data_IF_792228859247
#
_entry.id   IF_792228859247
#
_cell.length_a   1.000
_cell.length_b   1.000
_cell.length_c   1.000
_cell.angle_alpha   90.00
_cell.angle_beta   90.00
_cell.angle_gamma   90.00
#
_symmetry.space_group_name_H-M   'P 1'
#
loop_
_entity.id
_entity.type
_entity.pdbx_description
1 polymer ?
#
# COMPACT_ATOMS: atom_id res chain seq x y z
N UNK A 1 14.04 47.35 -9.71
CA UNK A 1 12.96 46.53 -8.99
C UNK A 1 13.26 45.08 -7.98
N UNK A 2 12.68 45.39 -6.90
CA UNK A 2 13.19 45.42 -5.54
C UNK A 2 13.56 43.61 -5.21
N UNK A 3 14.96 43.21 -4.99
CA UNK A 3 15.79 42.24 -4.96
C UNK A 3 14.69 41.38 -3.43
N UNK A 4 14.02 42.02 -2.56
CA UNK A 4 13.33 41.65 -1.73
C UNK A 4 12.02 40.91 -1.97
N UNK A 5 11.14 41.06 -2.93
CA UNK A 5 10.65 39.97 -3.80
C UNK A 5 10.75 39.08 -4.35
N UNK A 6 12.26 39.13 -4.68
CA UNK A 6 12.64 37.76 -5.57
C UNK A 6 13.13 36.90 -4.17
N UNK A 7 13.61 37.09 -3.26
CA UNK A 7 14.04 36.67 -2.27
C UNK A 7 13.01 35.84 -1.04
N UNK A 8 11.91 36.65 -1.18
CA UNK A 8 10.23 36.13 -0.69
C UNK A 8 9.83 34.81 -1.35
N UNK A 9 9.99 34.88 -2.91
CA UNK A 9 9.04 33.61 -4.01
C UNK A 9 10.35 33.00 -3.68
N UNK A 10 11.46 32.72 -3.46
CA UNK A 10 12.32 31.87 -3.46
C UNK A 10 12.25 31.24 -2.04
N UNK A 11 12.28 31.90 -0.85
CA UNK A 11 11.64 31.22 0.34
C UNK A 11 10.79 30.24 0.60
N UNK A 12 9.32 30.87 -0.44
CA UNK A 12 8.06 30.07 -0.19
C UNK A 12 8.01 28.90 -1.08
N UNK A 13 8.66 28.93 -2.06
CA UNK A 13 9.14 27.32 -3.04
C UNK A 13 9.75 26.37 -2.22
N UNK A 14 11.06 26.67 -1.66
CA UNK A 14 11.55 25.43 -0.78
C UNK A 14 10.78 25.36 0.91
N UNK A 15 9.51 25.45 0.79
CA UNK A 15 8.81 25.34 2.14
C UNK A 15 7.66 23.98 1.84
N UNK A 16 7.71 23.85 0.85
CA UNK A 16 6.75 22.56 0.06
C UNK A 16 7.44 21.18 0.09
N UNK A 17 8.33 20.71 0.49
CA UNK A 17 8.66 19.37 0.12
C UNK A 17 8.23 18.91 1.66
N UNK A 18 7.10 18.43 2.14
CA UNK A 18 7.04 17.60 3.05
C UNK A 18 6.92 16.86 2.77
N UNK A 19 8.06 16.13 3.15
CA UNK A 19 7.99 14.46 3.35
C UNK A 19 6.75 13.93 3.69
N UNK A 20 6.39 13.37 2.78
CA UNK A 20 5.76 11.66 2.95
C UNK A 20 6.47 10.96 3.66
N UNK A 21 6.60 10.82 4.94
CA UNK A 21 6.96 9.85 6.17
C UNK A 21 5.94 8.40 5.97
N UNK A 22 6.78 7.63 4.60
CA UNK A 22 6.58 6.27 4.56
C UNK A 22 6.79 5.68 5.84
N UNK A 23 5.70 5.68 6.88
CA UNK A 23 5.54 5.13 7.62
C UNK A 23 5.90 3.20 7.23
N UNK A 24 6.76 2.53 7.08
CA UNK A 24 7.09 0.82 7.08
C UNK A 24 6.88 1.06 8.63
N UNK A 25 5.59 0.40 8.69
CA UNK A 25 5.37 -0.67 10.40
C UNK A 25 6.15 -1.93 10.03
N UNK A 26 7.20 -1.80 10.54
CA UNK A 26 7.50 -3.38 10.68
C UNK A 26 6.55 -4.26 11.61
N UNK A 27 6.36 -5.96 10.98
CA UNK A 27 5.51 -6.00 11.26
C UNK A 27 5.98 -7.07 12.11
N UNK A 28 5.16 -7.32 13.73
CA UNK A 28 6.11 -7.61 14.36
C UNK A 28 5.32 -8.95 14.73
N UNK A 29 5.49 -10.31 13.62
CA UNK A 29 4.78 -11.43 14.18
C UNK A 29 5.50 -12.11 15.17
N UNK A 30 4.58 -12.30 16.31
CA UNK A 30 4.54 -13.11 17.45
C UNK A 30 5.21 -14.27 17.52
N UNK A 31 6.58 -14.37 18.22
CA UNK A 31 7.28 -15.93 18.19
C UNK A 31 6.23 -16.91 18.98
N UNK A 32 6.02 -17.94 18.43
CA UNK A 32 4.78 -19.37 19.02
C UNK A 32 6.35 -20.27 18.95
N UNK A 33 6.94 -20.29 19.72
CA UNK A 33 8.06 -21.34 19.57
C UNK A 33 8.21 -21.62 20.77
N UNK A 34 8.02 -20.71 21.46
CA UNK A 34 8.20 -20.80 23.40
C UNK A 34 6.78 -20.74 23.61
N UNK A 35 5.69 -21.48 23.31
CA UNK A 35 4.00 -21.15 23.77
C UNK A 35 3.77 -22.36 24.56
N UNK A 36 3.87 -22.66 25.55
CA UNK A 36 3.17 -23.59 26.55
C UNK A 36 1.91 -24.25 26.60
N UNK A 37 1.33 -25.34 26.66
CA UNK A 37 0.30 -25.85 26.26
C UNK A 37 -0.86 -25.24 26.76
N UNK A 38 -0.91 -24.49 28.26
CA UNK A 38 -1.83 -23.64 29.11
C UNK A 38 -2.03 -22.53 28.32
N UNK A 39 -1.35 -22.33 27.41
CA UNK A 39 -1.36 -20.75 26.67
C UNK A 39 -2.41 -20.96 25.71
N UNK A 40 -2.28 -21.68 24.62
CA UNK A 40 -3.13 -22.47 23.56
C UNK A 40 -4.86 -22.61 23.95
N UNK A 41 -5.17 -22.95 25.25
CA UNK A 41 -6.37 -23.22 26.07
C UNK A 41 -6.71 -21.79 26.53
N UNK A 42 -6.03 -20.90 26.93
CA UNK A 42 -6.85 -19.62 26.72
C UNK A 42 -6.76 -18.70 25.82
N UNK A 43 -6.19 -18.75 24.57
CA UNK A 43 -6.08 -18.23 23.09
C UNK A 43 -7.52 -17.60 22.83
N UNK A 44 -7.68 -16.56 23.20
CA UNK A 44 -9.22 -15.97 22.20
C UNK A 44 -8.72 -15.10 20.91
N UNK A 45 -9.23 -15.79 20.00
CA UNK A 45 -8.91 -15.13 18.54
C UNK A 45 -9.71 -13.62 18.38
N UNK A 46 -9.18 -12.37 18.53
CA UNK A 46 -9.75 -10.79 18.73
C UNK A 46 -11.12 -10.66 17.52
N UNK A 47 -12.23 -10.22 17.52
CA UNK A 47 -12.91 -10.40 16.71
C UNK A 47 -12.56 -9.73 15.44
N UNK A 48 -13.69 -10.35 14.49
CA UNK A 48 -13.47 -9.94 13.35
C UNK A 48 -13.10 -8.79 12.66
N UNK A 49 -14.46 -7.68 13.05
CA UNK A 49 -13.99 -6.29 12.80
C UNK A 49 -12.78 -5.75 13.31
N UNK A 50 -12.20 -6.00 14.05
CA UNK A 50 -10.80 -5.28 14.73
C UNK A 50 -9.87 -5.67 13.94
N UNK A 51 -9.59 -6.82 12.91
CA UNK A 51 -9.00 -7.63 12.17
C UNK A 51 -9.05 -7.27 10.63
N UNK A 52 -10.50 -6.93 10.20
CA UNK A 52 -10.38 -5.86 9.08
C UNK A 52 -10.68 -4.82 9.20
N UNK A 53 -10.19 -4.02 10.72
CA UNK A 53 -9.86 -2.18 10.56
C UNK A 53 -8.16 -2.69 10.16
N UNK A 54 -7.37 -3.28 10.86
CA UNK A 54 -6.07 -3.44 10.74
C UNK A 54 -5.52 -3.66 9.57
N UNK A 55 -6.24 -4.35 8.98
CA UNK A 55 -5.78 -5.22 7.34
C UNK A 55 -6.20 -4.17 6.47
N UNK A 56 -6.40 -2.85 6.71
CA UNK A 56 -6.74 -1.94 5.98
C UNK A 56 -5.51 -1.25 5.79
N UNK A 57 -4.43 -1.25 6.70
CA UNK A 57 -3.03 -0.82 6.92
C UNK A 57 -1.94 -1.81 6.36
N UNK A 58 -2.84 -2.59 5.31
CA UNK A 58 -1.80 -3.32 4.38
C UNK A 58 -1.27 -2.79 3.68
N UNK A 59 -0.68 -3.07 2.57
CA UNK A 59 0.30 -2.24 1.66
C UNK A 59 -0.74 -2.68 0.30
N UNK A 60 -1.49 -3.37 0.25
CA UNK A 60 -2.48 -3.98 -0.87
C UNK A 60 -3.51 -2.65 -0.95
N UNK A 61 -4.13 -2.59 0.02
CA UNK A 61 -5.17 -2.24 0.77
C UNK A 61 -4.57 -0.37 0.31
N UNK A 62 -3.76 0.17 0.65
CA UNK A 62 -2.81 1.17 1.03
C UNK A 62 -2.58 1.80 -0.84
N UNK A 63 -2.35 0.57 -1.39
CA UNK A 63 -2.15 0.51 -3.05
C UNK A 63 -3.12 0.80 -3.50
N UNK A 64 -4.59 0.69 -3.64
CA UNK A 64 -5.36 0.55 -4.03
C UNK A 64 -5.92 1.67 -3.46
N UNK A 65 -6.37 2.08 -2.30
CA UNK A 65 -6.46 4.02 -2.20
C UNK A 65 -5.54 4.80 -2.71
N UNK A 66 -4.15 4.68 -2.59
CA UNK A 66 -3.61 5.47 -3.29
C UNK A 66 -3.42 5.86 -4.98
N UNK A 67 -4.37 4.93 -5.50
CA UNK A 67 -3.98 4.92 -7.08
C UNK A 67 -5.99 5.45 -7.06
N UNK A 68 -6.69 4.77 -6.42
CA UNK A 68 -8.15 5.98 -6.34
C UNK A 68 -7.61 7.45 -6.19
N UNK A 69 -6.52 7.60 -5.55
CA UNK A 69 -6.18 8.93 -5.15
C UNK A 69 -5.38 9.84 -6.38
N UNK A 70 -4.83 9.03 -7.13
CA UNK A 70 -4.09 9.45 -8.31
C UNK A 70 -5.15 10.11 -9.26
N UNK A 71 -6.42 9.19 -9.41
CA UNK A 71 -7.21 9.23 -9.97
C UNK A 71 -8.33 10.08 -9.78
N UNK A 72 -8.33 10.62 -8.52
CA UNK A 72 -8.98 11.56 -8.51
C UNK A 72 -8.27 13.14 -8.60
N UNK A 73 -7.05 13.05 -8.19
CA UNK A 73 -6.42 14.22 -8.95
C UNK A 73 -6.13 14.37 -9.95
N UNK A 74 -6.13 12.96 -11.09
CA UNK A 74 -6.15 13.22 -12.25
C UNK A 74 -7.66 13.58 -12.84
N UNK A 75 -8.86 13.30 -12.43
CA UNK A 75 -9.85 14.35 -12.75
C UNK A 75 -10.24 15.83 -12.03
N UNK A 76 -9.46 16.37 -10.97
CA UNK A 76 -9.06 17.76 -10.82
C UNK A 76 -8.62 18.13 -11.52
N UNK A 77 -7.36 17.37 -12.18
CA UNK A 77 -6.15 18.76 -13.37
C UNK A 77 -7.27 18.42 -14.73
N UNK A 78 -7.73 17.63 -14.58
CA UNK A 78 -8.79 17.49 -16.04
C UNK A 78 -9.95 18.07 -15.91
N UNK A 79 -10.44 18.81 -14.61
CA UNK A 79 -11.65 19.84 -14.71
C UNK A 79 -10.86 20.90 -14.41
N UNK A 80 -9.73 21.21 -14.39
CA UNK A 80 -8.87 22.35 -14.54
C UNK A 80 -8.09 23.11 -15.86
N UNK A 81 -8.44 22.00 -16.99
CA UNK A 81 -8.03 21.97 -18.35
C UNK A 81 -8.17 23.38 -19.10
N UNK A 82 -9.42 23.95 -18.73
CA UNK A 82 -9.54 25.35 -19.52
C UNK A 82 -8.52 26.29 -18.81
N UNK A 83 -8.59 26.27 -17.76
CA UNK A 83 -7.33 27.31 -17.65
C UNK A 83 -6.21 27.25 -18.02
N UNK A 84 -5.53 26.03 -19.15
CA UNK A 84 -4.27 26.15 -20.12
C UNK A 84 -5.12 26.89 -21.49
N UNK A 85 -6.30 27.69 -21.07
CA UNK A 85 -6.73 28.78 -22.36
C UNK A 85 -6.01 29.72 -21.82
N UNK A 86 -5.68 30.50 -20.78
CA UNK A 86 -4.93 31.54 -20.15
C UNK A 86 -3.82 31.53 -20.42
N UNK A 87 -3.00 32.34 -20.90
CA UNK A 87 -1.63 32.40 -20.84
C UNK A 87 -0.88 33.20 -20.45
N UNK A 88 0.08 33.10 -19.48
CA UNK A 88 0.64 34.73 -19.25
C UNK A 88 2.57 34.75 -19.29
N UNK A 89 2.34 35.35 -20.79
CA UNK A 89 3.62 35.70 -21.20
C UNK A 89 4.28 37.06 -21.02
N UNK A 90 5.48 37.39 -20.59
CA UNK A 90 6.73 37.81 -20.16
C UNK A 90 8.03 37.84 -20.96
N UNK A 91 8.20 38.49 -21.58
CA UNK A 91 9.69 38.40 -22.34
C UNK A 91 10.50 39.75 -22.29
N UNK A 92 11.82 39.53 -21.82
CA UNK A 92 13.03 40.48 -21.60
C UNK A 92 13.84 40.28 -23.19
N UNK A 93 14.08 40.99 -23.93
CA UNK A 93 14.96 40.99 -25.03
C UNK A 93 15.87 42.47 -24.91
N UNK A 94 17.48 41.96 -24.89
CA UNK A 94 17.80 43.14 -24.96
C UNK A 94 19.17 42.78 -26.41
N UNK A 95 19.03 43.68 -27.46
CA UNK A 95 19.79 43.73 -28.38
C UNK A 95 20.10 44.98 -29.61
N UNK A 96 20.84 45.06 -30.26
CA UNK A 96 21.19 45.61 -31.25
C UNK A 96 20.42 45.77 -32.38
N UNK A 97 19.01 46.96 -32.70
CA UNK A 97 18.28 46.88 -33.97
C UNK A 97 19.38 47.71 -34.96
N UNK A 98 19.87 46.90 -36.18
CA UNK A 98 20.37 47.33 -37.20
C UNK A 98 19.24 47.78 -38.32
N UNK A 99 19.15 48.63 -38.65
CA UNK A 99 18.50 48.92 -39.43
C UNK A 99 18.83 49.50 -41.01
N UNK A 100 19.22 48.53 -42.29
CA UNK A 100 20.19 48.80 -43.13
C UNK A 100 19.08 49.29 -44.29
N UNK A 101 19.07 50.58 -44.56
CA UNK A 101 17.87 51.00 -45.38
C UNK A 101 18.94 51.72 -46.64
N UNK A 102 18.86 50.96 -48.01
CA UNK A 102 19.56 51.06 -48.96
C UNK A 102 18.36 52.05 -49.77
N UNK A 103 18.93 53.00 -50.42
CA UNK A 103 18.24 54.44 -51.53
C UNK A 103 19.14 54.17 -52.63
N UNK A 104 18.34 53.82 -53.97
CA UNK A 104 19.24 53.76 -55.19
C UNK A 104 18.19 55.03 -55.86
N UNK A 105 18.34 56.01 -56.76
CA UNK A 105 18.07 56.39 -58.00
C UNK A 105 18.96 56.45 -58.78
N UNK A 106 18.39 56.52 -59.98
CA UNK A 106 18.85 56.87 -61.49
C UNK A 106 19.85 57.49 -62.01
N UNK A 107 20.14 58.40 -60.91
CA UNK A 107 21.26 59.61 -61.27
C UNK A 107 21.96 60.04 -59.80
N UNK A 108 21.48 58.95 -58.74
CA UNK A 108 22.51 59.28 -57.57
C UNK A 108 23.46 58.03 -57.22
N UNK A 109 24.66 57.88 -56.46
CA UNK A 109 25.21 57.09 -55.77
C UNK A 109 24.56 56.45 -54.37
N UNK A 110 24.34 54.91 -54.61
CA UNK A 110 23.97 53.97 -53.52
C UNK A 110 24.20 54.45 -52.30
N UNK A 111 23.77 55.23 -51.92
CA UNK A 111 23.64 55.64 -50.03
C UNK A 111 23.20 54.49 -49.12
N UNK A 112 24.21 54.13 -48.73
CA UNK A 112 23.96 53.29 -47.43
C UNK A 112 23.65 53.67 -46.20
N UNK A 113 22.68 53.61 -45.63
CA UNK A 113 22.47 54.52 -43.87
C UNK A 113 22.18 53.20 -43.25
N UNK A 114 23.37 53.34 -43.11
CA UNK A 114 23.60 52.18 -41.44
C UNK A 114 23.32 52.88 -40.06
N UNK A 115 22.36 52.31 -39.89
CA UNK A 115 21.83 52.83 -38.28
C UNK A 115 21.42 51.98 -36.97
N UNK A 116 22.58 51.63 -36.19
CA UNK A 116 23.02 50.55 -34.97
C UNK A 116 22.10 51.05 -33.60
N UNK A 117 21.33 51.26 -33.15
CA UNK A 117 20.65 51.77 -32.03
C UNK A 117 20.62 50.14 -31.17
N UNK A 118 20.95 50.53 -29.55
CA UNK A 118 20.60 49.23 -28.53
C UNK A 118 19.29 49.45 -28.52
N UNK A 119 18.60 48.55 -27.97
CA UNK A 119 17.33 48.09 -27.69
C UNK A 119 17.01 47.23 -27.14
N UNK A 120 16.46 48.04 -25.65
CA UNK A 120 15.62 47.16 -25.24
C UNK A 120 14.22 47.22 -24.72
N UNK A 121 14.19 45.94 -25.35
CA UNK A 121 12.26 45.30 -25.05
C UNK A 121 11.71 44.63 -23.97
N UNK A 122 10.84 45.25 -23.04
CA UNK A 122 9.76 44.69 -22.26
C UNK A 122 8.66 44.46 -23.13
N UNK A 123 8.53 42.73 -23.10
CA UNK A 123 7.09 43.13 -23.15
C UNK A 123 6.14 42.37 -22.06
N UNK A 124 5.27 42.77 -21.92
CA UNK A 124 4.11 41.53 -20.71
C UNK A 124 2.95 41.96 -21.29
N UNK A 125 2.41 40.37 -21.37
CA UNK A 125 1.13 40.60 -21.97
C UNK A 125 0.34 39.17 -22.00
N UNK A 126 -0.74 39.15 -22.01
CA UNK A 126 -1.79 37.57 -21.38
C UNK A 126 -2.25 37.79 -22.94
N UNK A 127 -2.34 36.07 -23.50
CA UNK A 127 -2.99 35.51 -24.54
C UNK A 127 -4.10 34.40 -24.13
N UNK A 128 -4.75 34.35 -24.60
CA UNK A 128 -6.18 33.83 -24.75
C UNK A 128 -5.74 32.54 -26.11
N UNK A 129 -5.72 31.70 -25.97
CA UNK A 129 -5.61 30.59 -27.01
C UNK A 129 -6.96 29.18 -26.37
N UNK A 130 -8.11 29.61 -27.52
CA UNK A 130 -8.97 28.54 -27.31
C UNK A 130 -8.79 27.41 -28.28
N UNK A 131 -8.57 26.40 -28.52
CA UNK A 131 -8.10 25.50 -29.28
C UNK A 131 -9.20 24.93 -29.46
N UNK A 132 -10.36 24.82 -30.44
CA UNK A 132 -11.60 24.08 -30.23
C UNK A 132 -11.24 22.68 -30.26
N UNK A 133 -10.55 21.81 -30.51
CA UNK A 133 -10.21 20.74 -30.16
C UNK A 133 -10.41 20.19 -28.72
N UNK A 134 -9.81 21.13 -27.96
CA UNK A 134 -9.57 20.71 -26.57
C UNK A 134 -10.91 21.46 -25.85
N UNK A 135 -12.01 22.04 -26.31
CA UNK A 135 -12.97 22.51 -25.80
C UNK A 135 -13.97 21.70 -26.24
N UNK A 136 -13.85 21.25 -27.27
CA UNK A 136 -15.25 20.21 -27.16
C UNK A 136 -15.06 18.92 -26.75
N UNK A 137 -13.50 18.30 -26.34
CA UNK A 137 -13.26 17.12 -25.98
C UNK A 137 -13.11 17.44 -24.63
N UNK A 138 -13.14 18.38 -23.84
CA UNK A 138 -13.20 19.04 -22.70
C UNK A 138 -14.19 18.20 -21.58
N UNK A 139 -15.73 18.29 -22.17
CA UNK A 139 -16.26 17.52 -21.40
C UNK A 139 -16.12 16.05 -21.64
N UNK A 140 -15.95 15.37 -22.88
CA UNK A 140 -15.99 13.90 -23.06
C UNK A 140 -15.08 13.12 -21.71
N UNK A 141 -13.75 13.67 -21.87
CA UNK A 141 -12.20 13.90 -21.47
C UNK A 141 -12.85 13.86 -19.76
N UNK A 142 -13.22 14.64 -19.08
CA UNK A 142 -13.92 14.47 -17.64
C UNK A 142 -14.76 13.58 -17.55
N UNK A 143 -15.87 12.98 -18.43
CA UNK A 143 -16.49 12.40 -18.07
C UNK A 143 -15.95 10.98 -18.32
N UNK A 144 -15.13 10.48 -19.37
CA UNK A 144 -14.19 9.19 -19.17
C UNK A 144 -13.18 9.19 -17.80
N UNK A 145 -12.97 10.31 -17.82
CA UNK A 145 -11.77 10.33 -15.85
C UNK A 145 -13.01 10.02 -15.00
N UNK A 146 -13.92 10.62 -14.49
CA UNK A 146 -14.89 10.09 -14.17
C UNK A 146 -15.04 8.11 -13.77
N UNK A 147 -15.22 8.27 -15.11
CA UNK A 147 -15.26 7.05 -14.69
C UNK A 147 -14.03 5.80 -14.54
N UNK A 148 -12.66 6.34 -14.49
CA UNK A 148 -11.47 5.87 -14.36
C UNK A 148 -11.51 5.99 -12.50
N UNK A 149 -12.14 7.26 -12.21
CA UNK A 149 -12.25 6.74 -10.62
C UNK A 149 -13.22 6.10 -10.02
N UNK A 150 -14.21 5.96 -10.74
CA UNK A 150 -14.92 4.89 -10.06
C UNK A 150 -14.74 3.15 -10.17
N UNK A 151 -14.07 3.29 -11.38
CA UNK A 151 -12.91 1.96 -11.48
C UNK A 151 -12.38 1.72 -10.35
N UNK A 152 -11.41 2.52 -10.04
CA UNK A 152 -10.42 2.85 -9.08
C UNK A 152 -10.88 2.52 -7.59
N UNK A 153 -12.09 2.98 -8.00
CA UNK A 153 -12.80 3.03 -6.53
C UNK A 153 -13.02 1.17 -6.01
N UNK A 154 -14.09 0.61 -7.56
CA UNK A 154 -14.47 -0.48 -7.14
C UNK A 154 -13.22 -0.83 -6.79
N UNK A 155 -12.26 -1.34 -7.87
CA UNK A 155 -10.82 -2.18 -7.36
C UNK A 155 -10.77 -2.05 -6.10
N UNK A 156 -10.46 -1.04 -5.38
CA UNK A 156 -10.13 -0.99 -4.12
C UNK A 156 -11.08 -1.46 -3.27
N UNK A 157 -12.44 -1.45 -3.40
CA UNK A 157 -13.34 -2.05 -2.56
C UNK A 157 -13.90 -3.84 -2.77
N UNK A 158 -13.26 -4.32 -4.60
CA UNK A 158 -12.99 -5.46 -4.37
C UNK A 158 -12.20 -5.97 -4.01
N UNK A 159 -10.37 -5.41 -3.95
CA UNK A 159 -9.37 -5.74 -2.94
C UNK A 159 -9.78 -5.95 -1.27
N UNK A 160 -10.51 -4.90 -1.06
CA UNK A 160 -10.98 -5.14 0.36
C UNK A 160 -12.16 -6.15 0.79
N UNK A 161 -12.73 -7.00 0.17
CA UNK A 161 -13.80 -7.79 0.09
C UNK A 161 -12.74 -8.99 -0.06
N UNK A 162 -11.74 -9.53 -1.10
CA UNK A 162 -10.93 -10.55 -1.10
C UNK A 162 -10.35 -10.40 -0.09
N UNK A 163 -9.54 -9.13 0.87
CA UNK A 163 -9.00 -9.32 2.01
C UNK A 163 -9.33 -9.88 2.93
N UNK A 164 -10.87 -9.41 3.03
CA UNK A 164 -11.93 -9.81 4.08
C UNK A 164 -12.48 -11.63 3.93
N UNK A 165 -12.29 -12.11 3.07
CA UNK A 165 -12.73 -13.75 2.90
C UNK A 165 -11.54 -14.47 2.79
N UNK A 166 -10.35 -13.61 2.58
CA UNK A 166 -8.61 -14.74 3.59
C UNK A 166 -9.27 -14.69 4.52
N UNK A 167 -9.25 -13.24 5.40
CA UNK A 167 -9.02 -13.48 6.72
C UNK A 167 -10.35 -14.23 7.82
N UNK A 168 -11.34 -14.39 6.96
CA UNK A 168 -12.49 -15.03 7.27
C UNK A 168 -11.80 -16.35 7.46
N UNK A 169 -11.74 -17.08 6.29
CA UNK A 169 -11.15 -18.07 6.45
C UNK A 169 -10.10 -18.73 6.92
N UNK A 170 -8.89 -17.63 7.23
CA UNK A 170 -8.40 -18.14 8.11
C UNK A 170 -8.72 -18.23 9.36
N UNK A 171 -9.23 -17.13 10.19
CA UNK A 171 -10.05 -17.02 11.19
C UNK A 171 -11.02 -18.82 11.67
N UNK A 172 -11.63 -19.09 10.32
CA UNK A 172 -12.51 -20.36 10.82
C UNK A 172 -11.34 -21.47 10.76
N UNK A 173 -10.41 -21.36 10.27
CA UNK A 173 -9.37 -22.23 9.67
C UNK A 173 -8.65 -22.62 10.83
N UNK A 174 -8.41 -21.53 11.70
CA UNK A 174 -7.18 -21.10 13.04
C UNK A 174 -8.46 -21.41 14.54
N UNK A 175 -9.77 -21.06 13.98
CA UNK A 175 -10.46 -21.57 15.68
C UNK A 175 -10.73 -23.25 15.07
N UNK A 176 -11.08 -23.76 14.34
CA UNK A 176 -10.92 -25.28 14.41
C UNK A 176 -9.96 -26.26 14.43
N UNK A 177 -8.76 -25.49 14.24
CA UNK A 177 -7.27 -26.09 14.57
C UNK A 177 -7.30 -26.28 15.93
N UNK A 178 -7.88 -24.63 16.49
CA UNK A 178 -7.02 -24.53 18.22
C UNK A 178 -8.31 -25.49 18.88
N UNK A 179 -9.61 -26.01 18.27
CA UNK A 179 -10.41 -26.95 19.04
C UNK A 179 -9.82 -28.20 18.98
N UNK A 180 -9.45 -28.76 17.37
CA UNK A 180 -8.54 -30.06 17.40
C UNK A 180 -7.41 -30.25 17.97
N UNK A 181 -6.50 -28.97 18.11
CA UNK A 181 -5.30 -29.12 19.51
C UNK A 181 -5.49 -29.32 20.56
N UNK A 182 -6.61 -28.75 21.06
CA UNK A 182 -7.15 -29.07 22.63
C UNK A 182 -7.63 -30.54 22.76
N UNK A 183 -8.65 -31.20 21.53
CA UNK A 183 -8.83 -32.54 21.75
C UNK A 183 -7.84 -33.60 21.62
N UNK A 184 -6.65 -33.40 20.99
CA UNK A 184 -5.46 -33.85 20.80
C UNK A 184 -4.75 -33.75 22.20
N UNK A 185 -4.60 -32.86 22.68
CA UNK A 185 -3.73 -32.29 24.12
C UNK A 185 -4.32 -33.70 25.20
N UNK A 186 -6.09 -33.35 25.30
CA UNK A 186 -6.52 -34.26 26.06
C UNK A 186 -6.44 -35.88 25.79
N UNK A 187 -6.24 -36.27 24.31
CA UNK A 187 -5.44 -37.38 24.03
C UNK A 187 -4.39 -37.85 24.36
N UNK A 188 -3.28 -36.74 24.37
CA UNK A 188 -2.06 -37.34 24.92
C UNK A 188 -1.65 -37.24 25.97
N UNK A 189 -2.79 -37.00 26.84
CA UNK A 189 -2.17 -37.12 28.62
C UNK A 189 -3.06 -38.44 29.05
N UNK A 190 -4.64 -38.92 28.39
CA UNK A 190 -5.10 -40.19 27.95
C UNK A 190 -3.63 -41.55 28.21
N UNK A 191 -3.45 -41.43 26.64
CA UNK A 191 -2.78 -42.62 26.14
C UNK A 191 -1.10 -42.53 26.87
N UNK A 192 -0.35 -41.28 27.65
CA UNK A 192 0.09 -41.25 28.36
C UNK A 192 -0.42 -41.27 29.55
N UNK A 193 -1.41 -41.64 30.63
CA UNK A 193 -1.90 -42.03 31.59
C UNK A 193 -1.77 -43.85 31.02
N UNK A 194 -2.27 -44.15 30.16
CA UNK A 194 -2.72 -45.40 29.64
C UNK A 194 -1.40 -46.35 29.66
N UNK A 195 -0.32 -45.52 28.83
CA UNK A 195 0.77 -46.23 28.95
C UNK A 195 1.83 -46.29 30.27
N UNK A 196 1.45 -45.66 30.99
CA UNK A 196 2.05 -45.59 32.67
C UNK A 196 1.18 -47.13 33.31
N UNK A 197 0.40 -47.39 33.21
CA UNK A 197 -0.51 -48.45 33.83
C UNK A 197 0.00 -49.38 33.07
N UNK A 198 0.51 -49.43 31.68
CA UNK A 198 0.85 -50.75 30.77
C UNK A 198 1.96 -50.94 31.04
N UNK A 199 2.56 -49.79 31.38
CA UNK A 199 4.37 -50.20 31.60
C UNK A 199 4.26 -50.73 33.39
N UNK A 200 3.42 -50.53 34.41
CA UNK A 200 3.62 -51.05 35.37
C UNK A 200 2.77 -52.37 35.29
N UNK A 201 1.59 -53.10 34.59
CA UNK A 201 1.34 -54.40 34.47
C UNK A 201 2.69 -55.06 33.47
N UNK A 202 3.23 -54.41 32.62
CA UNK A 202 4.68 -55.41 32.06
C UNK A 202 5.52 -55.71 33.02
N UNK A 203 5.92 -54.42 34.44
CA UNK A 203 7.18 -54.86 35.01
C UNK A 203 6.32 -55.57 36.36
N UNK A 204 4.77 -56.01 36.54
CA UNK A 204 4.52 -57.06 37.30
C UNK A 204 4.13 -58.52 36.49
N UNK A 205 4.36 -58.02 35.18
CA UNK A 205 4.64 -59.48 34.54
C UNK A 205 3.27 -60.36 33.99
N UNK A 206 2.13 -59.28 34.26
CA UNK A 206 1.25 -59.51 33.34
C UNK A 206 0.33 -59.26 32.27
N UNK A 207 1.43 -58.46 31.79
CA UNK A 207 1.28 -58.40 30.09
C UNK A 207 3.01 -58.73 29.44
N UNK A 208 2.65 -59.12 27.77
CA UNK A 208 3.92 -58.96 27.23
C UNK A 208 4.21 -57.57 26.52
N UNK A 209 5.52 -58.06 26.46
CA UNK A 209 6.22 -56.54 25.46
C UNK A 209 5.55 -56.25 24.41
N UNK A 210 5.14 -56.95 23.59
CA UNK A 210 4.38 -56.98 22.49
C UNK A 210 3.27 -55.84 22.77
N UNK A 211 2.52 -56.11 23.85
CA UNK A 211 1.27 -55.37 24.45
C UNK A 211 2.17 -54.11 24.51
N UNK A 212 2.88 -53.37 25.58
CA UNK A 212 3.58 -52.12 25.54
C UNK A 212 4.05 -51.78 24.56
N UNK A 213 4.66 -52.31 23.39
CA UNK A 213 5.25 -51.32 22.32
C UNK A 213 4.42 -51.41 21.54
N UNK A 214 2.90 -51.63 21.72
CA UNK A 214 2.16 -51.73 20.96
C UNK A 214 1.09 -50.55 21.57
N UNK A 215 1.17 -50.07 22.85
CA UNK A 215 0.75 -48.79 23.49
C UNK A 215 1.82 -47.79 23.53
N UNK A 216 2.93 -48.00 23.40
CA UNK A 216 3.97 -46.66 23.56
C UNK A 216 3.76 -46.01 21.60
N UNK A 217 3.59 -47.18 20.71
CA UNK A 217 3.34 -46.65 19.55
C UNK A 217 2.25 -45.71 19.49
N UNK A 218 1.00 -46.03 20.06
CA UNK A 218 0.17 -45.34 19.97
C UNK A 218 -0.17 -44.14 21.11
N UNK A 219 1.13 -44.37 21.88
CA UNK A 219 1.39 -42.94 22.72
C UNK A 219 2.40 -42.07 21.52
N UNK A 220 2.93 -42.77 21.07
CA UNK A 220 4.15 -41.96 20.16
C UNK A 220 3.37 -40.95 19.04
N UNK A 221 2.29 -41.62 18.37
CA UNK A 221 1.19 -41.38 17.38
C UNK A 221 0.39 -40.14 17.87
N UNK A 222 -0.21 -39.81 19.13
CA UNK A 222 -0.87 -39.38 19.76
C UNK A 222 0.03 -37.95 19.83
N UNK A 223 1.06 -38.12 20.66
CA UNK A 223 2.16 -36.96 20.71
C UNK A 223 2.68 -36.30 18.78
N UNK A 224 2.49 -36.95 18.30
CA UNK A 224 3.36 -36.31 16.23
C UNK A 224 2.00 -36.20 16.53
N UNK A 225 0.89 -36.38 16.54
CA UNK A 225 -0.49 -35.80 15.60
C UNK A 225 -0.58 -34.58 16.62
N UNK A 226 -0.42 -34.23 17.89
CA UNK A 226 -0.80 -33.43 18.73
C UNK A 226 0.73 -31.97 18.00
N UNK A 227 1.41 -32.21 18.46
CA UNK A 227 2.74 -31.72 17.44
C UNK A 227 2.33 -31.08 15.90
N UNK A 228 2.15 -32.17 15.11
CA UNK A 228 1.21 -31.35 13.83
C UNK A 228 0.38 -30.46 14.11
N UNK A 229 -0.43 -30.77 14.59
CA UNK A 229 -1.97 -29.72 14.65
C UNK A 229 -1.53 -28.27 15.63
N UNK A 230 -0.10 -28.35 16.40
CA UNK A 230 0.04 -27.13 17.01
C UNK A 230 0.88 -26.50 15.68
N UNK A 231 2.00 -26.88 15.03
CA UNK A 231 2.55 -26.04 14.40
C UNK A 231 1.56 -25.98 12.89
N UNK A 232 0.58 -26.50 12.27
CA UNK A 232 -0.54 -25.87 11.62
C UNK A 232 -1.26 -24.83 12.26
N UNK A 233 -1.84 -24.98 13.66
CA UNK A 233 -2.28 -23.83 14.08
C UNK A 233 -1.10 -22.89 14.18
N UNK A 234 -0.38 -22.84 14.62
CA UNK A 234 0.99 -21.73 14.54
C UNK A 234 1.10 -20.77 13.46
N UNK A 235 1.18 -21.44 12.53
CA UNK A 235 1.38 -21.57 10.96
C UNK A 235 0.22 -20.41 10.48
N UNK A 236 -1.37 -21.14 10.63
CA UNK A 236 -2.30 -19.93 10.48
C UNK A 236 -2.61 -18.91 11.39
N UNK A 237 -2.22 -18.59 12.66
CA UNK A 237 -2.22 -17.95 13.45
C UNK A 237 -1.03 -16.99 12.88
N UNK A 238 0.10 -17.35 12.60
CA UNK A 238 1.21 -15.77 12.27
C UNK A 238 0.81 -15.65 11.03
N UNK A 239 -0.10 -16.35 10.04
CA UNK A 239 -0.38 -15.71 8.40
C UNK A 239 -1.70 -14.40 8.79
N UNK A 240 -2.30 -14.72 9.73
CA UNK A 240 -3.58 -14.40 10.28
C UNK A 240 -2.91 -12.88 11.09
N UNK A 241 -1.75 -13.09 11.72
CA UNK A 241 -1.07 -11.96 12.63
C UNK A 241 -0.65 -10.82 10.88
N UNK A 242 0.30 -11.75 9.96
CA UNK A 242 0.31 -10.82 8.76
C UNK A 242 -0.06 -9.98 8.27
N UNK A 243 -1.37 -10.62 7.47
CA UNK A 243 -2.55 -10.61 6.51
C UNK A 243 -3.41 -9.24 7.70
N UNK A 244 -3.46 -9.11 8.97
CA UNK A 244 -4.25 -8.47 9.46
C UNK A 244 -3.76 -7.18 10.48
N UNK A 245 -1.97 -7.42 10.53
CA UNK A 245 -1.49 -6.34 10.93
C UNK A 245 -1.51 -5.91 11.91
N UNK A 246 -2.11 -7.84 13.09
CA UNK A 246 -2.81 -7.79 14.29
C UNK A 246 -1.89 -8.32 15.19
N UNK A 247 -1.69 -8.19 16.58
CA UNK A 247 -0.94 -8.81 17.32
C UNK A 247 -1.52 -9.92 17.89
N UNK A 248 -1.97 -11.19 17.91
CA UNK A 248 -2.88 -12.13 18.19
C UNK A 248 -2.29 -12.52 19.57
N UNK A 249 -1.30 -12.91 19.99
CA UNK A 249 -0.74 -13.26 21.23
C UNK A 249 0.09 -11.86 21.94
N UNK A 250 -0.77 -11.45 23.16
CA UNK A 250 -0.22 -10.45 24.24
C UNK A 250 1.10 -11.38 24.92
N UNK A 251 2.28 -11.05 24.77
CA UNK A 251 3.24 -11.20 25.66
C UNK A 251 3.08 -10.50 27.02
#
# INVERSE_FOLDING_TARGET
MNHRILISFLTLLLLQTGALKLIAQEITVSDYSNLQANDYLNLKLPPLDVLFENAKQGPIYQLAAVKEQIEKKILAKERKAFLSFFSIRGSYQYGTFSNDATFTDITTPVISTYSTAAQTNYTVGGAVSIPLDGLFDLVPRVRRQKLLVKTAQLEKEMKFEELKREIIQLYVTANAQLNTLKLRAEAVVLETAQYEITEKDFTNGIIESKDLSTQKSTQSHAIENYENSKAELNKSLMILEVITHSTIIKK
#
